data_IF_428035758205
#
_entry.id   IF_428035758205
#
_cell.length_a   1.000
_cell.length_b   1.000
_cell.length_c   1.000
_cell.angle_alpha   90.00
_cell.angle_beta   90.00
_cell.angle_gamma   90.00
#
_symmetry.space_group_name_H-M   'P 1'
#
loop_
_entity.id
_entity.type
_entity.pdbx_description
1 polymer ?
#
# COMPACT_ATOMS: atom_id res chain seq x y z
N UNK A 1 14.32 6.09 -21.32
CA UNK A 1 14.53 4.24 -20.96
C UNK A 1 13.01 3.67 -20.53
N UNK A 2 12.32 3.02 -21.07
CA UNK A 2 11.01 2.39 -21.05
C UNK A 2 11.87 1.18 -19.98
N UNK A 3 11.51 1.41 -18.57
CA UNK A 3 12.14 0.44 -17.53
C UNK A 3 10.55 -0.49 -17.34
N UNK A 4 9.34 -0.73 -17.85
CA UNK A 4 8.27 -1.46 -18.08
C UNK A 4 8.81 -2.53 -18.51
N UNK A 5 8.69 -4.05 -18.36
CA UNK A 5 8.61 -4.67 -18.46
C UNK A 5 7.75 -5.16 -19.78
N UNK A 6 7.68 -5.94 -20.52
CA UNK A 6 7.49 -6.59 -21.98
C UNK A 6 6.00 -6.61 -21.45
N UNK A 7 5.87 -7.91 -21.13
CA UNK A 7 4.43 -8.14 -20.58
C UNK A 7 3.62 -7.48 -19.60
N UNK A 8 3.82 -6.31 -19.07
CA UNK A 8 3.43 -5.58 -18.57
C UNK A 8 2.58 -4.81 -19.76
N UNK A 9 3.67 -4.27 -20.49
CA UNK A 9 2.75 -3.58 -21.46
C UNK A 9 1.66 -3.99 -22.54
N UNK A 10 1.82 -5.56 -22.77
CA UNK A 10 0.90 -6.49 -23.03
C UNK A 10 -0.17 -6.39 -22.27
N UNK A 11 0.11 -6.32 -20.45
CA UNK A 11 -1.33 -6.05 -19.71
C UNK A 11 -1.81 -5.22 -19.23
N UNK A 12 -0.94 -3.62 -20.08
CA UNK A 12 -1.63 -2.50 -19.63
C UNK A 12 -3.08 -1.85 -19.64
N UNK A 13 -3.28 -2.74 -21.04
CA UNK A 13 -4.93 -2.23 -21.29
C UNK A 13 -6.01 -2.59 -20.31
N UNK A 14 -5.46 -4.01 -20.19
CA UNK A 14 -6.49 -4.54 -18.60
C UNK A 14 -6.62 -3.91 -17.23
N UNK A 15 -5.50 -3.42 -16.76
CA UNK A 15 -5.62 -2.46 -15.77
C UNK A 15 -5.57 -1.06 -15.97
N UNK A 16 -5.89 -0.39 -17.49
CA UNK A 16 -6.17 0.61 -17.59
C UNK A 16 -7.92 0.50 -17.36
N UNK A 17 -8.37 -0.60 -18.13
CA UNK A 17 -10.11 -1.17 -18.02
C UNK A 17 -10.21 -1.11 -16.44
N UNK A 18 -9.78 -1.95 -15.77
CA UNK A 18 -9.78 -2.46 -14.52
C UNK A 18 -10.05 -0.84 -13.29
N UNK A 19 -9.02 0.09 -13.74
CA UNK A 19 -9.40 1.07 -13.06
C UNK A 19 -10.15 2.44 -13.47
N UNK A 20 -10.07 2.45 -14.73
CA UNK A 20 -11.83 3.14 -14.99
C UNK A 20 -12.90 2.58 -15.13
N UNK A 21 -13.10 1.30 -15.03
CA UNK A 21 -14.19 0.93 -14.67
C UNK A 21 -14.46 0.62 -13.04
N UNK A 22 -13.63 0.83 -12.09
CA UNK A 22 -13.40 1.08 -11.09
C UNK A 22 -14.11 2.46 -10.76
N UNK A 23 -13.80 3.44 -11.69
CA UNK A 23 -13.87 4.85 -11.31
C UNK A 23 -15.25 5.16 -11.88
N UNK A 24 -15.95 4.70 -13.13
CA UNK A 24 -17.11 5.00 -13.87
C UNK A 24 -18.36 4.22 -12.50
N UNK A 25 -18.24 2.97 -12.09
CA UNK A 25 -19.08 2.30 -10.95
C UNK A 25 -18.88 3.15 -9.82
N UNK A 26 -17.59 4.15 -9.16
CA UNK A 26 -17.75 4.89 -8.26
C UNK A 26 -18.37 5.92 -8.41
N UNK A 27 -18.81 6.52 -10.04
CA UNK A 27 -19.06 7.95 -10.12
C UNK A 27 -20.68 7.61 -10.54
N UNK A 28 -21.43 6.18 -10.10
CA UNK A 28 -22.62 5.98 -10.28
C UNK A 28 -22.75 6.07 -11.98
N UNK A 29 -21.86 5.88 -12.97
CA UNK A 29 -21.98 5.51 -14.23
C UNK A 29 -22.64 3.83 -14.83
N UNK A 30 -23.67 3.46 -15.14
CA UNK A 30 -24.25 2.52 -15.35
C UNK A 30 -23.23 1.88 -16.55
N UNK A 31 -22.92 0.64 -15.91
CA UNK A 31 -21.54 -0.66 -16.46
C UNK A 31 -22.81 -1.36 -16.98
N UNK A 32 -22.89 -1.86 -18.03
CA UNK A 32 -23.57 -3.31 -18.59
C UNK A 32 -22.86 -4.43 -18.09
N UNK A 33 -23.64 -5.69 -17.79
CA UNK A 33 -22.78 -6.81 -17.50
C UNK A 33 -22.26 -7.45 -19.06
N UNK A 34 -22.90 -7.16 -19.93
CA UNK A 34 -23.18 -7.47 -21.09
C UNK A 34 -21.37 -7.28 -21.83
N UNK A 35 -21.40 -5.60 -21.73
CA UNK A 35 -20.12 -4.63 -22.15
C UNK A 35 -18.90 -5.11 -21.62
N UNK A 36 -19.12 -5.17 -20.21
CA UNK A 36 -17.65 -5.74 -19.18
C UNK A 36 -17.08 -6.71 -19.83
N UNK A 37 -18.36 -7.49 -20.25
CA UNK A 37 -17.52 -9.39 -20.30
C UNK A 37 -17.01 -8.92 -21.81
N UNK A 38 -17.65 -8.36 -22.98
CA UNK A 38 -17.32 -8.21 -24.09
C UNK A 38 -15.94 -7.96 -23.98
N UNK A 39 -15.57 -6.18 -23.79
CA UNK A 39 -14.43 -5.48 -23.76
C UNK A 39 -13.29 -6.46 -23.10
N UNK A 40 -13.51 -7.25 -21.63
CA UNK A 40 -12.47 -8.51 -20.83
C UNK A 40 -12.42 -9.11 -22.39
N UNK A 41 -13.26 -10.20 -22.38
CA UNK A 41 -12.96 -10.97 -23.76
C UNK A 41 -12.40 -10.70 -24.84
N UNK A 42 -12.27 -8.82 -25.08
CA UNK A 42 -11.55 -8.58 -26.84
C UNK A 42 -9.90 -8.25 -25.59
N UNK A 43 -9.97 -7.54 -24.64
CA UNK A 43 -8.65 -7.19 -23.81
C UNK A 43 -7.59 -8.78 -24.12
N UNK A 44 -8.46 -9.66 -23.10
CA UNK A 44 -7.53 -10.94 -23.29
C UNK A 44 -7.24 -11.36 -25.03
N UNK A 45 -8.38 -11.47 -25.77
CA UNK A 45 -7.70 -11.80 -27.20
C UNK A 45 -6.79 -10.65 -27.55
N UNK A 46 -6.52 -9.62 -27.47
CA UNK A 46 -5.75 -8.79 -27.54
C UNK A 46 -4.06 -8.86 -27.01
N UNK A 47 -4.45 -9.82 -26.20
CA UNK A 47 -3.27 -9.90 -25.10
C UNK A 47 -2.76 -11.50 -26.02
N UNK A 48 -3.51 -12.69 -26.11
CA UNK A 48 -2.59 -13.60 -26.87
C UNK A 48 -2.96 -13.26 -27.82
N UNK A 49 -2.95 -12.19 -28.90
CA UNK A 49 -2.37 -12.16 -30.38
C UNK A 49 -0.91 -11.34 -30.24
N UNK A 50 -1.20 -10.17 -29.53
CA UNK A 50 0.79 -9.96 -29.05
C UNK A 50 1.39 -10.94 -28.81
N UNK A 51 1.35 -11.50 -27.91
CA UNK A 51 2.21 -12.63 -27.61
C UNK A 51 2.68 -13.79 -28.55
N UNK A 52 2.08 -13.76 -29.72
CA UNK A 52 2.07 -14.97 -30.55
C UNK A 52 3.18 -15.07 -31.38
N UNK A 53 3.92 -13.91 -31.41
CA UNK A 53 5.20 -14.25 -32.41
C UNK A 53 6.28 -14.39 -31.87
N UNK A 54 6.12 -14.36 -30.57
CA UNK A 54 7.66 -14.36 -29.10
C UNK A 54 7.11 -15.64 -28.66
N UNK A 55 7.84 -16.66 -29.43
CA UNK A 55 7.90 -18.27 -27.91
C UNK A 55 8.29 -17.66 -26.46
N UNK A 56 9.55 -16.88 -26.57
CA UNK A 56 9.58 -16.06 -24.63
C UNK A 56 8.45 -15.44 -24.17
N UNK A 57 7.91 -14.48 -24.89
CA UNK A 57 6.87 -13.75 -24.79
C UNK A 57 5.53 -14.41 -24.17
N UNK A 58 5.22 -15.34 -24.83
CA UNK A 58 4.11 -16.56 -25.07
C UNK A 58 4.32 -17.29 -23.39
N UNK A 59 5.33 -17.92 -23.16
CA UNK A 59 5.20 -18.71 -22.07
C UNK A 59 5.45 -17.72 -20.87
N UNK A 60 5.78 -16.40 -20.80
CA UNK A 60 5.65 -15.51 -19.60
C UNK A 60 3.78 -15.21 -19.52
N UNK A 61 2.75 -14.89 -20.71
CA UNK A 61 1.80 -14.28 -20.53
C UNK A 61 1.06 -15.88 -20.04
N UNK A 62 1.49 -17.02 -20.88
CA UNK A 62 0.60 -18.06 -20.31
C UNK A 62 0.86 -18.43 -18.61
N UNK A 63 1.98 -18.14 -17.93
CA UNK A 63 2.20 -18.20 -16.56
C UNK A 63 1.08 -16.86 -16.23
N UNK A 64 1.22 -15.72 -16.50
CA UNK A 64 0.50 -14.49 -16.22
C UNK A 64 -0.82 -14.42 -16.39
N UNK A 65 -1.54 -14.90 -17.42
CA UNK A 65 -2.89 -15.63 -17.65
C UNK A 65 -3.57 -15.18 -16.67
N UNK A 66 -3.60 -16.63 -15.44
CA UNK A 66 -4.05 -16.96 -14.64
C UNK A 66 -4.34 -15.68 -13.73
N UNK A 67 -3.28 -15.25 -13.00
CA UNK A 67 -3.41 -14.10 -12.27
C UNK A 67 -4.34 -12.78 -12.69
N UNK A 68 -4.21 -12.43 -14.35
CA UNK A 68 -5.08 -11.26 -14.98
C UNK A 68 -6.41 -11.81 -14.92
N UNK A 69 -6.58 -13.19 -14.87
CA UNK A 69 -7.97 -13.31 -15.03
C UNK A 69 -8.38 -13.49 -13.55
N UNK A 70 -7.96 -13.60 -12.57
CA UNK A 70 -8.12 -13.35 -11.02
C UNK A 70 -8.46 -11.75 -10.67
N UNK A 71 -7.62 -11.27 -10.90
CA UNK A 71 -7.79 -9.87 -10.62
C UNK A 71 -8.58 -9.37 -11.56
N UNK A 72 -9.67 -9.09 -12.49
CA UNK A 72 -10.30 -9.13 -13.32
C UNK A 72 -11.69 -9.56 -12.41
N UNK A 73 -11.75 -10.53 -12.13
CA UNK A 73 -13.05 -11.32 -11.24
C UNK A 73 -12.95 -10.58 -10.05
N UNK A 74 -11.83 -10.17 -9.00
CA UNK A 74 -12.14 -9.58 -8.12
C UNK A 74 -11.98 -7.80 -7.83
N UNK A 75 -11.99 -7.28 -8.65
CA UNK A 75 -11.72 -6.67 -9.00
C UNK A 75 -13.69 -5.84 -9.49
N UNK A 76 -13.93 -6.64 -10.48
CA UNK A 76 -15.85 -6.12 -10.65
C UNK A 76 -16.27 -6.33 -9.70
N UNK A 77 -16.18 -7.52 -8.74
CA UNK A 77 -17.18 -7.94 -7.59
C UNK A 77 -17.04 -7.34 -6.67
N UNK A 78 -15.63 -6.91 -6.49
CA UNK A 78 -15.65 -5.81 -4.81
C UNK A 78 -15.53 -4.11 -5.54
N UNK A 79 -15.87 -3.70 -7.10
CA UNK A 79 -15.66 -2.09 -6.97
C UNK A 79 -16.89 -1.44 -6.19
N UNK A 80 -18.15 -2.51 -5.95
CA UNK A 80 -19.39 -1.74 -5.81
C UNK A 80 -20.48 -1.67 -7.06
N UNK A 81 -20.30 -2.91 -8.00
CA UNK A 81 -21.12 -2.79 -9.14
C UNK A 81 -22.25 -3.26 -8.72
N UNK A 82 -23.45 -2.88 -9.71
CA UNK A 82 -24.81 -3.69 -9.27
C UNK A 82 -24.73 -4.77 -10.01
N UNK A 83 -24.46 -5.59 -10.77
CA UNK A 83 -23.87 -6.88 -11.38
C UNK A 83 -22.89 -7.67 -10.75
N UNK A 84 -22.57 -7.35 -9.63
CA UNK A 84 -21.62 -7.99 -9.20
C UNK A 84 -21.90 -9.70 -8.75
N UNK A 85 -23.33 -9.63 -8.18
CA UNK A 85 -23.64 -11.01 -7.52
C UNK A 85 -23.67 -11.85 -9.12
N UNK A 86 -24.49 -11.37 -10.25
CA UNK A 86 -24.56 -11.92 -11.49
C UNK A 86 -22.88 -12.43 -12.13
N UNK A 87 -22.32 -11.37 -11.93
CA UNK A 87 -20.75 -11.81 -12.27
C UNK A 87 -20.23 -13.00 -11.41
N UNK A 88 -20.91 -12.89 -10.18
CA UNK A 88 -20.24 -14.16 -9.18
C UNK A 88 -20.78 -15.47 -9.93
N UNK A 89 -21.51 -15.31 -10.12
CA UNK A 89 -22.43 -16.74 -11.40
C UNK A 89 -21.64 -16.92 -12.31
N UNK A 90 -20.84 -16.28 -12.91
CA UNK A 90 -20.24 -16.19 -14.59
C UNK A 90 -18.82 -15.57 -14.64
N UNK A 91 -17.80 -16.16 -13.16
CA UNK A 91 -16.47 -15.71 -13.45
C UNK A 91 -15.83 -16.25 -14.38
N UNK A 92 -14.35 -15.57 -14.92
CA UNK A 92 -13.57 -15.90 -16.14
C UNK A 92 -12.82 -16.60 -15.53
N UNK A 93 -12.61 -17.11 -14.50
CA UNK A 93 -11.69 -18.09 -13.57
C UNK A 93 -12.36 -18.98 -13.82
N UNK A 94 -13.78 -19.01 -13.94
CA UNK A 94 -14.86 -20.26 -14.16
C UNK A 94 -14.69 -20.82 -15.47
N UNK A 95 -14.72 -19.65 -16.08
CA UNK A 95 -14.63 -20.18 -17.69
C UNK A 95 -13.78 -20.04 -18.26
N UNK A 96 -12.34 -19.98 -17.84
CA UNK A 96 -10.93 -20.29 -18.56
C UNK A 96 -10.35 -20.86 -17.99
N UNK A 97 -10.36 -21.00 -16.83
CA UNK A 97 -10.00 -21.95 -15.95
C UNK A 97 -10.47 -23.28 -15.11
N UNK A 98 -11.55 -23.50 -15.18
CA UNK A 98 -12.62 -24.30 -14.60
C UNK A 98 -12.40 -24.61 -12.73
N UNK A 99 -11.85 -23.03 -12.30
CA UNK A 99 -11.33 -23.35 -10.95
C UNK A 99 -12.34 -22.17 -10.14
N UNK A 100 -12.50 -21.88 -9.32
CA UNK A 100 -12.94 -20.91 -8.20
C UNK A 100 -12.26 -20.97 -7.06
N UNK A 101 -11.02 -20.78 -6.69
CA UNK A 101 -10.04 -20.67 -5.78
C UNK A 101 -8.62 -19.28 -6.25
N UNK A 102 -9.04 -18.43 -6.95
CA UNK A 102 -8.79 -17.51 -7.69
C UNK A 102 -7.52 -17.07 -6.17
N UNK A 103 -8.75 -16.77 -5.16
CA UNK A 103 -8.17 -16.08 -4.31
C UNK A 103 -7.05 -16.15 -3.48
N UNK A 104 -6.95 -17.53 -3.21
CA UNK A 104 -5.75 -18.25 -2.47
C UNK A 104 -4.72 -18.76 -3.58
N UNK A 105 -4.87 -18.97 -5.49
CA UNK A 105 -3.70 -19.18 -5.75
C UNK A 105 -2.90 -18.21 -6.29
N UNK A 106 -3.85 -17.08 -6.46
CA UNK A 106 -2.98 -15.34 -6.42
C UNK A 106 -1.93 -15.57 -5.78
N UNK A 107 -2.01 -15.19 -4.61
CA UNK A 107 -0.99 -15.42 -3.27
C UNK A 107 0.13 -16.83 -3.49
N UNK A 108 -0.28 -17.93 -3.83
CA UNK A 108 0.43 -19.14 -4.13
C UNK A 108 1.72 -18.75 -5.00
N UNK A 109 0.93 -17.97 -6.30
CA UNK A 109 2.39 -17.21 -7.24
C UNK A 109 2.84 -16.54 -6.69
N UNK A 110 2.13 -15.82 -5.93
CA UNK A 110 3.40 -14.62 -5.66
C UNK A 110 4.10 -14.90 -4.40
N UNK A 111 3.78 -16.27 -3.79
CA UNK A 111 5.27 -16.57 -3.54
C UNK A 111 6.34 -17.35 -3.63
N UNK A 112 5.78 -17.63 -5.09
CA UNK A 112 6.52 -18.98 -5.60
C UNK A 112 7.68 -18.29 -6.26
N UNK A 113 7.93 -16.48 -6.71
CA UNK A 113 8.41 -15.59 -7.20
C UNK A 113 9.48 -15.67 -6.93
N UNK A 114 10.67 -15.18 -7.98
CA UNK A 114 12.21 -15.45 -7.33
C UNK A 114 12.05 -14.36 -7.88
N UNK A 115 13.44 -13.56 -7.73
CA UNK A 115 14.00 -12.89 -8.76
C UNK A 115 14.29 -12.13 -9.86
N UNK A 116 14.71 -13.35 -10.51
CA UNK A 116 14.80 -13.30 -11.89
C UNK A 116 13.21 -13.86 -12.51
N UNK A 117 12.23 -13.79 -11.98
CA UNK A 117 10.85 -13.79 -12.52
C UNK A 117 9.87 -12.31 -12.31
N UNK A 118 11.16 -11.36 -12.65
CA UNK A 118 10.44 -9.56 -12.56
C UNK A 118 9.69 -9.68 -13.44
N UNK A 119 8.81 -10.38 -14.49
CA UNK A 119 8.09 -10.18 -16.07
C UNK A 119 6.82 -10.63 -14.88
N UNK A 120 6.62 -11.73 -14.84
CA UNK A 120 5.53 -12.06 -13.46
C UNK A 120 5.38 -11.43 -11.57
N UNK A 121 6.64 -11.05 -11.50
CA UNK A 121 6.33 -10.27 -10.26
C UNK A 121 5.47 -9.06 -10.71
N UNK A 122 5.95 -8.21 -11.74
CA UNK A 122 5.40 -6.96 -12.35
C UNK A 122 4.06 -6.63 -12.44
N UNK A 123 2.95 -8.13 -13.11
CA UNK A 123 1.65 -8.34 -13.00
C UNK A 123 1.28 -8.63 -11.49
N UNK A 124 1.92 -9.31 -10.72
CA UNK A 124 1.12 -10.23 -9.61
C UNK A 124 1.31 -8.75 -8.50
N UNK A 125 2.58 -7.73 -8.92
CA UNK A 125 2.38 -6.40 -7.86
C UNK A 125 1.31 -5.53 -8.38
N UNK A 126 1.68 -5.56 -9.58
CA UNK A 126 -0.09 -4.06 -10.38
C UNK A 126 -1.30 -4.97 -10.23
N UNK A 127 -1.91 -5.85 -9.92
CA UNK A 127 -2.87 -6.10 -9.22
C UNK A 127 -2.98 -6.19 -7.82
N UNK A 128 -2.11 -6.32 -6.86
CA UNK A 128 -1.88 -5.63 -5.54
C UNK A 128 -1.88 -4.61 -5.90
N UNK A 129 -1.41 -3.61 -6.27
CA UNK A 129 -1.32 -1.96 -6.16
C UNK A 129 -2.95 -1.49 -6.57
N UNK A 130 -3.50 -2.38 -8.03
CA UNK A 130 -4.92 -2.02 -8.28
C UNK A 130 -5.99 -1.98 -7.40
N UNK A 131 -5.26 -3.04 -6.25
CA UNK A 131 -6.52 -3.50 -4.74
C UNK A 131 -7.26 -4.97 -4.58
N UNK A 132 -5.99 -5.70 -5.55
CA UNK A 132 -6.60 -7.19 -5.09
C UNK A 132 -6.51 -7.16 -4.04
N UNK A 133 -7.20 -8.58 -3.28
CA UNK A 133 -7.15 -8.52 -1.45
C UNK A 133 -7.68 -9.56 -1.46
N UNK A 134 -8.24 -10.49 -2.12
CA UNK A 134 -8.31 -12.40 -1.93
C UNK A 134 -8.05 -12.60 -1.13
N UNK A 135 -7.91 -13.74 -0.37
CA UNK A 135 -8.02 -14.09 0.91
C UNK A 135 -7.61 -13.60 2.10
N UNK A 136 -6.86 -12.03 1.80
CA UNK A 136 -6.27 -11.74 2.90
C UNK A 136 -7.15 -10.02 2.90
N UNK A 137 -8.22 -10.00 2.64
CA UNK A 137 -9.33 -9.02 2.35
C UNK A 137 -9.39 -8.36 4.46
N UNK A 138 -9.69 -9.21 4.98
CA UNK A 138 -9.70 -9.02 6.56
C UNK A 138 -8.25 -8.95 6.93
N UNK A 139 -7.41 -9.19 6.52
CA UNK A 139 -5.98 -9.56 6.80
C UNK A 139 -4.94 -8.29 6.20
N UNK A 140 -4.93 -7.16 6.62
CA UNK A 140 -4.32 -6.08 5.86
C UNK A 140 -2.52 -6.19 5.89
N UNK A 141 -2.77 -6.29 7.17
CA UNK A 141 -1.25 -6.50 7.49
C UNK A 141 -0.17 -7.66 6.91
N UNK A 142 -1.18 -8.83 6.48
CA UNK A 142 -0.52 -10.03 5.90
C UNK A 142 -0.60 -9.37 4.02
N UNK A 143 -1.43 -8.47 3.37
CA UNK A 143 -1.49 -7.83 2.22
C UNK A 143 -0.44 -6.93 2.19
N UNK A 144 0.10 -6.06 3.17
CA UNK A 144 1.11 -5.47 3.04
C UNK A 144 2.26 -6.04 2.70
N UNK A 145 2.75 -7.16 3.51
CA UNK A 145 3.53 -8.57 3.66
C UNK A 145 3.87 -8.30 2.43
N UNK A 146 2.88 -8.98 1.58
CA UNK A 146 3.12 -9.88 0.09
C UNK A 146 3.37 -8.49 -0.65
N UNK A 147 2.38 -7.66 -0.35
CA UNK A 147 3.09 -6.19 -1.60
C UNK A 147 4.45 -5.62 -1.65
N UNK A 148 5.03 -5.74 -0.19
CA UNK A 148 6.41 -4.92 0.06
C UNK A 148 7.64 -6.13 -0.41
N UNK A 149 7.17 -7.47 -0.26
CA UNK A 149 8.16 -8.95 -0.60
C UNK A 149 8.38 -8.31 -2.04
N UNK A 150 6.88 -8.21 -2.88
CA UNK A 150 6.73 -8.61 -4.16
C UNK A 150 7.76 -7.04 -4.91
N UNK A 151 7.19 -6.16 -4.47
CA UNK A 151 7.93 -4.80 -4.61
C UNK A 151 9.64 -5.05 -4.58
N UNK A 152 9.85 -5.93 -3.56
CA UNK A 152 11.85 -5.89 -3.37
C UNK A 152 11.94 -6.30 -4.64
N UNK A 153 11.58 -7.40 -5.20
CA UNK A 153 12.40 -7.98 -6.27
C UNK A 153 12.31 -7.42 -7.63
N UNK A 154 11.10 -6.26 -7.77
CA UNK A 154 10.83 -5.07 -8.75
C UNK A 154 11.91 -4.08 -8.58
N UNK A 155 12.24 -3.86 -7.54
CA UNK A 155 13.06 -2.82 -6.93
C UNK A 155 14.49 -2.81 -6.81
N UNK A 156 15.06 -4.40 -7.05
CA UNK A 156 16.33 -5.09 -7.37
C UNK A 156 16.69 -5.09 -8.66
N UNK A 157 15.53 -5.68 -9.46
CA UNK A 157 15.45 -5.33 -10.64
C UNK A 157 15.73 -3.78 -11.79
N UNK A 158 14.83 -3.40 -11.11
CA UNK A 158 15.28 -1.69 -11.72
C UNK A 158 16.39 -1.11 -11.23
N UNK A 159 16.74 -1.40 -9.90
CA UNK A 159 18.47 -0.92 -9.27
C UNK A 159 19.51 -1.05 -10.43
N UNK A 160 19.07 -2.84 -10.95
CA UNK A 160 19.73 -3.35 -11.86
C UNK A 160 20.45 -2.76 -13.68
N UNK A 161 18.86 -2.16 -13.48
CA UNK A 161 18.41 -1.44 -15.00
C UNK A 161 19.12 -0.40 -15.15
N UNK A 162 18.60 0.20 -13.56
CA UNK A 162 18.75 1.92 -13.97
C UNK A 162 20.22 2.49 -14.36
N UNK A 163 20.76 3.55 -15.45
CA UNK A 163 21.60 4.42 -15.39
C UNK A 163 20.94 5.42 -13.98
N UNK A 164 21.41 5.94 -13.63
CA UNK A 164 20.88 7.11 -12.39
C UNK A 164 20.03 8.06 -13.27
N UNK A 165 18.80 7.65 -13.13
CA UNK A 165 17.84 8.88 -13.44
C UNK A 165 18.18 10.49 -13.34
N UNK A 166 18.62 10.74 -12.04
CA UNK A 166 18.83 11.44 -11.95
C UNK A 166 20.39 11.51 -10.82
N UNK A 167 21.70 11.93 -11.23
CA UNK A 167 22.69 11.38 -10.55
C UNK A 167 23.30 11.70 -9.36
N UNK A 168 22.47 12.81 -9.36
CA UNK A 168 22.87 13.86 -8.16
C UNK A 168 21.81 13.84 -7.03
N UNK A 169 20.84 12.49 -7.30
CA UNK A 169 19.99 12.66 -5.89
C UNK A 169 20.19 11.29 -5.40
N UNK A 170 21.04 10.45 -6.08
CA UNK A 170 21.63 9.86 -5.59
C UNK A 170 23.08 9.42 -4.79
N UNK A 171 23.72 10.92 -5.01
CA UNK A 171 24.94 11.59 -3.87
C UNK A 171 24.29 11.72 -2.71
N UNK A 172 22.98 12.78 -3.16
CA UNK A 172 22.26 12.45 -1.73
C UNK A 172 21.89 11.39 -1.25
N UNK A 173 22.59 10.64 -0.23
CA UNK A 173 22.61 9.33 0.32
C UNK A 173 21.22 9.78 1.25
N UNK A 174 20.09 8.74 1.09
CA UNK A 174 19.22 8.37 2.28
C UNK A 174 20.05 8.86 3.31
N UNK A 175 19.47 10.47 3.81
CA UNK A 175 19.45 10.51 5.19
C UNK A 175 18.96 9.54 6.44
N UNK A 176 19.63 8.36 6.67
CA UNK A 176 19.70 7.46 8.08
C UNK A 176 18.90 8.68 8.46
N UNK A 177 17.60 7.72 8.82
CA UNK A 177 16.46 8.80 9.61
C UNK A 177 17.04 9.47 10.93
N UNK A 178 16.96 10.97 11.19
CA UNK A 178 18.05 12.20 11.52
C UNK A 178 18.18 11.17 12.87
N UNK A 179 18.88 10.84 13.91
CA UNK A 179 19.03 10.24 15.10
C UNK A 179 19.13 11.58 15.97
N UNK A 180 18.26 11.63 16.27
CA UNK A 180 17.97 12.50 17.06
C UNK A 180 18.96 13.01 18.08
N UNK A 181 20.18 14.04 18.27
CA UNK A 181 21.04 13.74 19.26
C UNK A 181 20.90 13.86 20.58
N UNK A 182 21.22 12.42 21.52
CA UNK A 182 20.86 12.95 22.53
C UNK A 182 21.04 13.69 23.46
N UNK A 183 22.18 14.92 23.07
CA UNK A 183 22.55 15.73 23.89
C UNK A 183 21.12 16.57 23.95
N UNK A 184 20.37 16.48 22.62
CA UNK A 184 19.19 17.82 22.48
C UNK A 184 18.29 16.98 23.17
N UNK A 185 17.97 15.55 23.31
CA UNK A 185 17.02 15.45 23.46
C UNK A 185 16.96 15.21 25.51
N UNK A 186 18.70 15.40 25.93
CA UNK A 186 18.44 15.63 27.28
C UNK A 186 18.22 17.00 27.87
N UNK A 187 18.62 18.26 26.67
CA UNK A 187 18.76 19.21 26.76
C UNK A 187 17.18 19.75 27.42
N UNK A 188 16.13 19.32 26.28
CA UNK A 188 14.61 19.08 26.31
C UNK A 188 14.10 18.86 27.60
N UNK A 189 14.60 17.63 28.16
CA UNK A 189 14.38 16.99 29.32
C UNK A 189 14.64 18.03 30.35
N UNK A 190 16.04 18.15 30.57
CA UNK A 190 16.29 19.44 31.60
C UNK A 190 15.77 20.48 32.02
N UNK A 191 15.25 21.24 30.26
CA UNK A 191 14.49 22.50 30.62
C UNK A 191 12.83 22.43 31.21
N UNK A 192 12.50 21.18 30.57
CA UNK A 192 11.42 20.39 31.59
C UNK A 192 11.16 20.62 32.55
N UNK A 193 12.21 19.85 33.47
CA UNK A 193 12.88 19.44 34.21
C UNK A 193 12.73 20.42 35.64
N UNK A 194 13.80 21.73 35.24
CA UNK A 194 14.11 22.42 35.68
C UNK A 194 12.51 24.04 35.63
N UNK A 195 11.85 23.76 34.69
CA UNK A 195 10.67 24.74 34.55
C UNK A 195 9.67 24.24 35.85
N UNK A 196 9.58 22.80 35.55
CA UNK A 196 8.78 22.03 36.89
C UNK A 196 9.33 22.44 38.49
N UNK A 197 10.83 22.56 38.60
CA UNK A 197 11.05 22.81 40.20
C UNK A 197 10.68 23.84 40.23
N UNK A 198 10.82 25.08 39.18
CA UNK A 198 10.83 26.50 39.78
C UNK A 198 9.35 26.60 39.76
N UNK A 199 8.45 25.85 39.10
CA UNK A 199 7.12 26.23 39.34
C UNK A 199 6.74 25.64 41.30
N UNK A 200 7.40 24.27 41.20
CA UNK A 200 6.95 24.04 42.64
C UNK A 200 7.29 24.88 43.58
N UNK A 201 8.58 25.10 43.77
CA UNK A 201 9.47 25.73 44.77
C UNK A 201 8.30 27.51 44.84
N UNK A 202 8.20 27.97 43.81
CA UNK A 202 7.31 29.31 43.99
C UNK A 202 5.88 29.13 44.54
N UNK A 203 5.20 27.56 44.48
CA UNK A 203 4.16 27.10 44.87
C UNK A 203 4.35 27.28 46.38
N UNK A 204 4.71 26.83 46.82
CA UNK A 204 5.74 26.00 47.74
C UNK A 204 5.69 27.56 48.63
N UNK A 205 6.77 28.49 48.30
CA UNK A 205 7.02 29.89 48.72
C UNK A 205 5.58 31.03 48.37
N UNK A 206 5.03 31.10 48.20
CA UNK A 206 3.16 31.59 48.02
C UNK A 206 2.47 30.78 48.97
N UNK A 207 2.33 29.59 49.31
CA UNK A 207 1.95 28.70 50.47
C UNK A 207 2.40 29.33 52.04
N UNK A 208 3.86 29.46 51.71
CA UNK A 208 4.15 29.91 53.33
C UNK A 208 4.05 31.22 53.39
N UNK A 209 4.27 31.90 52.71
CA UNK A 209 3.87 33.19 52.78
C UNK A 209 2.37 33.33 52.94
N UNK A 210 1.78 32.78 52.57
CA UNK A 210 0.40 33.03 53.23
C UNK A 210 -0.28 32.60 54.41
N UNK A 211 0.50 31.74 55.03
CA UNK A 211 0.47 31.05 56.18
C UNK A 211 1.10 31.80 57.13
N UNK A 212 2.19 32.27 57.20
CA UNK A 212 3.20 32.94 58.35
C UNK A 212 2.01 34.43 58.12
N UNK A 213 1.34 35.02 56.90
CA UNK A 213 0.27 36.06 57.01
C UNK A 213 -0.48 35.75 57.99
N UNK A 214 -1.53 34.46 57.66
CA UNK A 214 -2.29 34.08 58.72
C UNK A 214 -1.81 34.12 60.31
N UNK A 215 -0.97 33.35 60.35
CA UNK A 215 -0.18 33.70 61.70
C UNK A 215 -0.04 35.08 62.44
N UNK A 216 0.51 35.61 61.80
CA UNK A 216 0.84 37.10 62.20
C UNK A 216 -0.94 37.63 62.49
N UNK A 217 -1.69 37.86 61.48
CA UNK A 217 -3.09 38.47 61.58
C UNK A 217 -3.78 37.54 62.84
N UNK A 218 -3.44 36.65 63.18
CA UNK A 218 -4.12 35.74 64.45
C UNK A 218 -3.38 36.11 65.79
N UNK A 219 -2.07 36.36 65.57
CA UNK A 219 -1.09 36.45 66.53
C UNK A 219 -1.27 38.26 67.11
N UNK A 220 -1.36 39.22 66.20
CA UNK A 220 -1.91 40.63 66.26
C UNK A 220 -3.45 41.04 67.16
N UNK A 221 -4.16 39.57 66.55
CA UNK A 221 -5.48 39.51 67.06
C UNK A 221 -5.98 39.23 68.36
N UNK A 222 -4.66 38.15 69.09
CA UNK A 222 -4.79 37.95 70.11
C UNK A 222 -3.61 38.61 71.50
N UNK A 223 -3.51 39.74 70.92
CA UNK A 223 -2.59 40.66 71.05
C UNK A 223 -0.93 40.22 71.97
N UNK A 224 -0.20 39.01 71.36
CA UNK A 224 0.63 38.56 71.67
C UNK A 224 2.11 39.12 71.10
N UNK A 225 1.57 40.36 69.93
CA UNK A 225 2.81 41.40 69.25
C UNK A 225 2.21 42.74 69.49
#
# INVERSE_FOLDING_TARGET
MDYTTELFKVAAKEFLFLSSFRQKVRKGVRADIEDAAADLDEIFREQASAVRQDPRLQALYDQARYPLVVLADEILIHSGWEFARDWQDRLLEEKYFRSNIGGDQYFAIAKELRPEDVELASIVYAGLALGFRGKYRERPEKLAEVRKNTYRLLSEYLASQSDKITPEAYTVMATAGKRLNPVVTLGRVAIVSFGVLIGFWLLTFLSWAALVGEIRNVADKLGVL
#
